data_IF_606980219913
#
_entry.id   IF_606980219913
#
_cell.length_a   1.000
_cell.length_b   1.000
_cell.length_c   1.000
_cell.angle_alpha   90.00
_cell.angle_beta   90.00
_cell.angle_gamma   90.00
#
_symmetry.space_group_name_H-M   'P 1'
#
loop_
_entity.id
_entity.type
_entity.pdbx_description
1 polymer ?
#
# COMPACT_ATOMS: atom_id res chain seq x y z
N UNK A 1 22.23 14.60 -13.09
CA UNK A 1 20.80 13.69 -13.71
C UNK A 1 20.14 13.05 -13.11
N UNK A 2 19.88 12.43 -12.07
CA UNK A 2 19.24 11.40 -10.89
C UNK A 2 17.90 11.44 -10.88
N UNK A 3 17.09 12.70 -11.25
CA UNK A 3 15.74 12.77 -11.16
C UNK A 3 15.10 11.71 -11.77
N UNK A 4 15.51 11.67 -13.08
CA UNK A 4 15.34 10.48 -14.21
C UNK A 4 14.77 9.47 -14.29
N UNK A 5 15.50 9.35 -13.30
CA UNK A 5 15.87 6.96 -12.65
C UNK A 5 14.45 6.90 -12.04
N UNK A 6 14.69 7.59 -10.98
CA UNK A 6 13.28 7.50 -9.86
C UNK A 6 12.15 7.73 -10.25
N UNK A 7 12.42 8.63 -11.08
CA UNK A 7 10.72 9.20 -11.76
C UNK A 7 9.74 8.04 -12.16
N UNK A 8 10.47 7.43 -13.14
CA UNK A 8 9.62 6.50 -13.33
C UNK A 8 8.91 5.13 -12.18
N UNK A 9 9.49 4.81 -11.43
CA UNK A 9 8.93 3.98 -10.03
C UNK A 9 8.08 5.28 -9.08
N UNK A 10 8.34 5.91 -9.39
CA UNK A 10 7.37 7.21 -8.08
C UNK A 10 6.12 7.39 -9.32
N UNK A 11 6.08 7.37 -10.38
CA UNK A 11 4.72 7.32 -11.25
C UNK A 11 3.93 5.88 -11.37
N UNK A 12 5.13 4.79 -11.52
CA UNK A 12 4.52 3.28 -11.19
C UNK A 12 3.60 3.15 -9.71
N UNK A 13 3.99 4.07 -8.51
CA UNK A 13 3.67 4.21 -6.95
C UNK A 13 2.23 4.94 -7.33
N UNK A 14 2.62 5.99 -7.83
CA UNK A 14 0.78 6.74 -7.82
C UNK A 14 -0.22 6.39 -8.77
N UNK A 15 0.57 5.72 -10.11
CA UNK A 15 -0.59 4.60 -10.67
C UNK A 15 -0.98 3.34 -9.95
N UNK A 16 -0.46 2.38 -8.85
CA UNK A 16 -1.13 1.06 -8.17
C UNK A 16 -1.61 2.18 -7.31
N UNK A 17 -1.06 3.32 -6.51
CA UNK A 17 -2.09 4.02 -5.66
C UNK A 17 -3.63 4.60 -6.13
N UNK A 18 -3.39 5.04 -7.62
CA UNK A 18 -5.07 5.24 -7.76
C UNK A 18 -5.73 4.51 -8.45
N UNK A 19 -4.95 3.17 -9.15
CA UNK A 19 -5.80 1.68 -9.04
C UNK A 19 -6.70 1.23 -7.94
N UNK A 20 -5.65 1.35 -6.84
CA UNK A 20 -6.54 0.90 -5.53
C UNK A 20 -8.08 1.67 -5.37
N UNK A 21 -7.44 3.10 -5.47
CA UNK A 21 -7.76 4.13 -4.81
C UNK A 21 -9.88 3.86 -5.53
N UNK A 22 -9.34 4.09 -6.84
CA UNK A 22 -10.18 3.50 -8.25
C UNK A 22 -11.32 2.03 -7.65
N UNK A 23 -10.92 1.12 -7.40
CA UNK A 23 -11.53 -0.41 -7.41
C UNK A 23 -12.00 0.09 -5.80
N UNK A 24 -11.56 0.66 -4.56
CA UNK A 24 -11.82 0.39 -3.52
C UNK A 24 -13.01 1.63 -3.65
N UNK A 25 -13.15 2.48 -4.32
CA UNK A 25 -14.12 3.64 -4.41
C UNK A 25 -15.49 3.18 -5.31
N UNK A 26 -15.32 2.30 -6.60
CA UNK A 26 -16.19 1.73 -7.12
C UNK A 26 -16.37 0.44 -7.38
N UNK A 27 -16.17 -0.68 -6.45
CA UNK A 27 -16.33 -2.01 -6.16
C UNK A 27 -17.67 -2.22 -6.31
N UNK A 28 -18.91 -1.47 -5.41
CA UNK A 28 -20.07 -1.95 -5.66
C UNK A 28 -20.80 -1.04 -6.64
N UNK A 29 -19.81 -0.60 -7.26
CA UNK A 29 -21.43 0.16 -8.80
C UNK A 29 -20.80 -0.94 -9.78
N UNK A 30 -19.59 -1.47 -9.68
CA UNK A 30 -19.04 -2.28 -10.53
C UNK A 30 -19.75 -4.16 -10.78
N UNK A 31 -20.64 -4.11 -9.86
CA UNK A 31 -21.02 -5.64 -9.02
C UNK A 31 -22.40 -5.66 -10.58
N UNK A 32 -21.70 -6.08 -11.46
CA UNK A 32 -22.39 -6.68 -12.42
C UNK A 32 -22.70 -8.16 -12.24
N UNK A 33 -21.60 -8.83 -11.87
CA UNK A 33 -21.36 -10.47 -11.94
C UNK A 33 -20.70 -10.72 -10.86
N UNK A 34 -20.74 -11.67 -10.38
CA UNK A 34 -19.92 -11.95 -8.98
C UNK A 34 -18.46 -12.49 -9.53
N UNK A 35 -18.34 -13.00 -10.79
CA UNK A 35 -17.41 -13.31 -11.36
C UNK A 35 -16.33 -11.93 -12.15
N UNK A 36 -16.92 -10.97 -12.32
CA UNK A 36 -16.28 -9.69 -12.38
C UNK A 36 -16.01 -9.27 -11.03
N UNK A 37 -16.52 -9.27 -9.99
CA UNK A 37 -16.06 -8.88 -9.10
C UNK A 37 -14.97 -9.02 -7.98
N UNK A 38 -15.02 -10.51 -8.38
CA UNK A 38 -13.82 -11.92 -7.91
C UNK A 38 -12.68 -11.07 -8.73
N UNK A 39 -12.60 -11.21 -9.84
CA UNK A 39 -11.42 -10.54 -10.61
C UNK A 39 -10.79 -9.22 -10.38
N UNK A 40 -11.87 -8.29 -9.57
CA UNK A 40 -11.89 -7.09 -9.56
C UNK A 40 -10.75 -6.81 -7.90
N UNK A 41 -11.26 -7.81 -7.40
CA UNK A 41 -10.87 -7.55 -6.12
C UNK A 41 -9.20 -8.38 -5.67
N UNK A 42 -9.11 -9.75 -6.77
CA UNK A 42 -7.76 -10.24 -6.92
C UNK A 42 -6.85 -8.91 -7.52
N UNK A 43 -7.37 -8.82 -8.69
CA UNK A 43 -6.64 -7.50 -9.58
C UNK A 43 -5.68 -6.29 -8.14
N UNK A 44 -7.34 -5.85 -7.66
CA UNK A 44 -6.93 -5.09 -6.59
C UNK A 44 -5.38 -5.45 -5.18
N UNK A 45 -5.75 -6.71 -4.96
CA UNK A 45 -4.73 -7.43 -4.22
C UNK A 45 -3.62 -7.27 -4.23
N UNK A 46 -3.53 -8.02 -5.76
CA UNK A 46 -2.18 -7.58 -6.34
C UNK A 46 -1.41 -6.60 -6.45
N UNK A 47 -2.37 -5.35 -6.73
CA UNK A 47 -2.01 -4.09 -6.80
C UNK A 47 -1.12 -3.69 -5.26
N UNK A 48 -1.64 -3.91 -4.66
CA UNK A 48 -1.25 -3.59 -3.18
C UNK A 48 0.24 -4.14 -2.81
N UNK A 49 -0.28 -5.68 -3.56
CA UNK A 49 1.27 -6.44 -3.05
C UNK A 49 2.04 -5.58 -3.88
N UNK A 50 1.81 -5.07 -5.23
CA UNK A 50 2.99 -5.07 -5.73
C UNK A 50 3.49 -3.52 -5.46
N UNK A 51 2.40 -2.73 -5.03
CA UNK A 51 2.45 -1.54 -4.19
C UNK A 51 3.66 -1.73 -3.01
N UNK A 52 3.30 -3.13 -2.03
CA UNK A 52 4.50 -3.34 -1.12
C UNK A 52 6.26 -3.66 -1.50
N UNK A 53 6.01 -4.22 -2.44
CA UNK A 53 7.01 -5.22 -3.45
C UNK A 53 8.28 -3.66 -3.69
N UNK A 54 7.71 -3.44 -4.79
CA UNK A 54 8.25 -1.41 -4.85
C UNK A 54 8.68 -0.69 -4.02
N UNK A 55 7.84 -0.70 -2.45
CA UNK A 55 8.49 0.03 -1.86
C UNK A 55 9.86 -1.03 -0.89
N UNK A 56 9.65 -2.22 -0.88
CA UNK A 56 10.67 -2.79 -0.36
C UNK A 56 12.09 -2.80 -1.19
N UNK A 57 11.88 -3.38 -2.24
CA UNK A 57 12.94 -3.29 -3.24
C UNK A 57 13.62 -1.42 -2.82
N UNK A 58 12.46 -0.43 -3.32
CA UNK A 58 13.48 0.85 -2.92
C UNK A 58 14.25 1.04 -1.84
N UNK A 59 13.63 0.38 -0.62
CA UNK A 59 14.54 0.02 0.75
C UNK A 59 15.71 -0.76 0.36
N UNK A 60 15.89 -1.50 0.04
CA UNK A 60 17.02 -2.87 -0.11
C UNK A 60 18.18 -1.73 -1.03
N UNK A 61 17.77 -1.00 -2.03
CA UNK A 61 18.52 0.04 -2.90
C UNK A 61 19.23 1.03 -2.29
N UNK A 62 18.53 1.37 -1.10
CA UNK A 62 19.20 2.70 0.06
C UNK A 62 20.63 2.08 0.42
N UNK A 63 21.40 2.84 0.46
CA UNK A 63 23.12 3.09 1.19
C UNK A 63 22.77 2.72 2.46
N UNK A 64 22.12 3.33 3.23
CA UNK A 64 21.58 2.75 4.69
C UNK A 64 21.38 0.79 4.87
N UNK A 65 20.67 0.41 3.82
CA UNK A 65 20.39 -0.78 3.84
C UNK A 65 21.50 -1.13 3.84
N UNK A 66 21.91 -1.34 2.34
CA UNK A 66 23.49 -1.56 1.97
C UNK A 66 24.19 -1.87 3.29
N UNK A 67 24.55 -0.15 3.96
CA UNK A 67 25.54 -0.18 4.80
C UNK A 67 25.29 -1.33 6.47
N UNK A 68 23.87 -2.13 6.28
CA UNK A 68 23.58 -2.48 7.43
C UNK A 68 22.84 -1.90 8.49
N UNK A 69 22.61 -0.61 8.32
CA UNK A 69 21.44 -0.12 9.35
C UNK A 69 20.26 0.12 9.31
N UNK A 70 19.63 -1.14 8.93
CA UNK A 70 18.61 -1.42 8.68
C UNK A 70 17.40 -1.40 9.33
N UNK A 71 18.11 -1.32 10.96
CA UNK A 71 17.07 -1.01 11.96
C UNK A 71 16.57 0.70 11.74
N UNK A 72 17.29 1.20 11.42
CA UNK A 72 17.62 2.69 11.56
C UNK A 72 16.59 2.90 10.08
N UNK A 73 16.08 2.52 9.15
CA UNK A 73 15.49 3.14 7.96
C UNK A 73 13.71 1.91 8.33
N UNK A 74 13.76 1.00 8.72
CA UNK A 74 12.49 0.38 9.75
C UNK A 74 11.76 1.29 10.36
N UNK A 75 12.51 1.58 11.60
CA UNK A 75 12.12 2.68 12.59
C UNK A 75 11.59 3.93 11.92
N UNK A 76 11.91 4.41 11.08
CA UNK A 76 11.57 5.61 10.45
C UNK A 76 10.49 5.54 9.20
N UNK A 77 10.26 3.82 8.80
CA UNK A 77 9.24 3.93 7.89
C UNK A 77 7.92 3.14 9.08
N UNK A 78 8.14 2.83 9.86
CA UNK A 78 7.84 1.81 10.62
C UNK A 78 5.91 1.61 10.83
N UNK A 79 5.23 2.94 10.73
CA UNK A 79 4.03 3.26 10.36
C UNK A 79 3.88 3.24 9.26
N UNK A 80 4.18 3.66 8.21
CA UNK A 80 3.85 3.31 6.74
C UNK A 80 4.00 1.74 6.21
N UNK A 81 4.49 0.97 7.33
CA UNK A 81 4.62 -0.41 6.87
C UNK A 81 3.72 -1.01 7.19
N UNK A 82 3.35 -0.84 8.90
CA UNK A 82 2.25 -1.37 9.17
C UNK A 82 0.90 -0.91 8.93
N UNK A 83 0.97 0.29 8.82
CA UNK A 83 -0.38 0.68 7.96
C UNK A 83 -1.07 0.19 6.54
N UNK A 84 0.30 -0.12 5.48
CA UNK A 84 0.36 -0.82 4.82
C UNK A 84 -0.46 -2.30 5.05
N UNK A 85 0.26 -3.12 5.82
CA UNK A 85 0.00 -4.59 6.34
C UNK A 85 -1.55 -4.96 6.74
N UNK A 86 -2.01 -3.74 7.81
CA UNK A 86 -2.90 -3.47 8.39
C UNK A 86 -4.12 -3.83 6.99
N UNK A 87 -3.90 -2.59 6.69
CA UNK A 87 -4.58 -2.17 5.09
C UNK A 87 -5.09 -3.65 4.30
N UNK A 88 -4.35 -4.25 3.96
CA UNK A 88 -4.26 -5.56 2.86
C UNK A 88 -4.75 -6.56 3.84
N UNK A 89 -4.85 -7.08 5.09
CA UNK A 89 -5.22 -7.97 5.89
C UNK A 89 -6.72 -7.24 5.60
N UNK A 90 -7.35 -5.99 5.79
CA UNK A 90 -8.44 -5.82 5.92
C UNK A 90 -8.92 -5.61 4.46
N UNK A 91 -8.78 -5.44 3.34
CA UNK A 91 -9.00 -5.48 1.66
C UNK A 91 -9.25 -6.96 1.94
N UNK A 92 -8.33 -8.04 2.04
CA UNK A 92 -8.49 -9.44 1.79
C UNK A 92 -9.52 -9.94 2.45
N UNK A 93 -9.83 -9.94 3.66
CA UNK A 93 -10.97 -10.31 4.74
C UNK A 93 -12.16 -9.47 4.37
N UNK A 94 -12.02 -8.24 3.84
CA UNK A 94 -14.00 -7.57 3.27
C UNK A 94 -13.82 -8.90 2.00
N UNK A 95 -12.90 -8.71 1.17
CA UNK A 95 -13.36 -9.17 -0.55
C UNK A 95 -13.81 -10.66 -0.20
N UNK A 96 -13.39 -11.62 0.87
CA UNK A 96 -13.49 -12.95 1.24
C UNK A 96 -14.86 -12.93 1.65
N UNK A 97 -14.87 -12.39 2.43
CA UNK A 97 -16.63 -12.01 3.07
C UNK A 97 -17.61 -11.51 2.36
N UNK A 98 -17.26 -10.20 1.55
CA UNK A 98 -17.99 -9.86 0.75
C UNK A 98 -18.47 -11.04 -0.75
N UNK A 99 -17.51 -11.39 -1.07
CA UNK A 99 -18.00 -12.39 -1.76
C UNK A 99 -18.57 -13.93 -1.36
N UNK A 100 -18.18 -14.39 -0.01
CA UNK A 100 -19.16 -15.60 0.47
C UNK A 100 -20.59 -15.12 0.86
N UNK A 101 -20.87 -13.77 0.88
CA UNK A 101 -22.49 -13.24 1.00
C UNK A 101 -23.15 -13.07 -0.36
N UNK A 102 -22.24 -12.70 -1.36
CA UNK A 102 -23.08 -12.62 -2.66
C UNK A 102 -22.81 -13.41 -3.80
N UNK A 103 -21.83 -14.68 -3.27
CA UNK A 103 -21.56 -15.62 -4.43
C UNK A 103 -22.63 -16.27 -5.26
N UNK A 104 -23.94 -16.70 -4.66
CA UNK A 104 -24.94 -17.21 -5.23
C UNK A 104 -25.96 -15.98 -5.94
N UNK A 105 -25.87 -15.02 -5.35
CA UNK A 105 -26.84 -13.67 -5.92
C UNK A 105 -25.97 -12.16 -5.69
N UNK A 106 -25.60 -11.76 -7.06
CA UNK A 106 -24.78 -10.55 -6.17
C UNK A 106 -25.59 -9.70 -6.31
N UNK A 107 -26.86 -9.34 -5.92
CA UNK A 107 -27.91 -8.36 -5.82
C UNK A 107 -28.74 -8.18 -4.28
N UNK A 108 -27.93 -9.40 -3.50
CA UNK A 108 -28.58 -9.39 -2.24
C UNK A 108 -27.63 -8.54 -1.60
N UNK A 109 -29.13 -7.89 -0.05
CA UNK A 109 -28.88 -6.88 0.58
C UNK A 109 -27.78 -7.48 1.81
N UNK A 110 -26.87 -7.21 1.76
CA UNK A 110 -25.47 -7.42 2.25
C UNK A 110 -25.55 -6.90 3.91
N UNK A 111 -25.84 -5.14 3.69
CA UNK A 111 -25.70 -4.75 5.08
C UNK A 111 -25.87 -4.84 6.11
N UNK A 112 -27.13 -5.38 6.31
CA UNK A 112 -27.79 -5.73 7.56
C UNK A 112 -27.00 -6.56 8.75
N UNK A 113 -25.91 -7.63 7.52
CA UNK A 113 -24.82 -8.85 8.46
C UNK A 113 -23.93 -7.75 9.47
N UNK A 114 -24.49 -8.10 10.98
CA UNK A 114 -23.97 -7.33 12.05
C UNK A 114 -22.53 -7.67 11.69
N UNK A 115 -21.54 -7.03 11.82
CA UNK A 115 -20.39 -6.49 11.84
C UNK A 115 -19.45 -6.39 10.85
N UNK A 116 -20.52 -6.78 9.55
CA UNK A 116 -19.81 -6.32 8.14
C UNK A 116 -19.54 -5.05 7.34
N UNK A 117 -20.78 -4.50 7.80
CA UNK A 117 -21.04 -2.99 7.89
C UNK A 117 -19.58 -2.16 8.53
N UNK A 118 -19.45 -2.72 9.73
CA UNK A 118 -18.50 -2.01 10.81
C UNK A 118 -17.07 -2.27 10.09
N UNK A 119 -16.87 -3.07 10.04
CA UNK A 119 -15.55 -4.33 9.31
C UNK A 119 -15.34 -3.09 7.60
N UNK A 120 -16.38 -2.66 7.18
CA UNK A 120 -16.26 -2.03 6.06
C UNK A 120 -16.33 -0.57 6.05
N UNK A 121 -16.58 0.08 6.89
CA UNK A 121 -16.04 1.56 7.65
C UNK A 121 -14.81 1.49 7.51
N UNK A 122 -14.43 0.44 9.15
CA UNK A 122 -13.60 0.36 9.40
C UNK A 122 -12.05 0.45 8.37
N UNK A 123 -12.26 -0.62 7.22
CA UNK A 123 -10.78 -0.29 6.75
C UNK A 123 -11.50 0.60 5.59
N UNK A 124 -12.55 1.30 5.40
CA UNK A 124 -12.34 2.60 4.57
C UNK A 124 -11.63 3.74 5.03
N UNK A 125 -11.46 3.91 6.47
CA UNK A 125 -10.81 4.42 7.42
C UNK A 125 -9.35 4.05 7.63
N UNK A 126 -9.28 3.15 7.45
CA UNK A 126 -7.52 2.64 7.49
C UNK A 126 -6.87 2.61 5.75
N UNK A 127 -8.01 2.77 5.01
CA UNK A 127 -7.65 3.14 3.40
C UNK A 127 -6.99 4.89 3.61
N UNK A 128 -7.84 5.89 3.63
CA UNK A 128 -7.38 7.29 4.11
C UNK A 128 -5.83 6.82 4.60
N UNK A 129 -5.63 6.05 5.49
CA UNK A 129 -4.19 6.73 6.45
C UNK A 129 -3.27 5.45 5.11
N UNK A 130 -3.58 4.96 4.75
CA UNK A 130 -2.63 3.98 3.71
C UNK A 130 -2.31 5.50 2.58
N UNK A 131 -3.55 5.76 1.74
CA UNK A 131 -2.81 6.62 0.79
C UNK A 131 -2.26 8.17 1.16
N UNK A 132 -2.19 8.33 2.16
CA UNK A 132 -1.41 9.20 2.96
C UNK A 132 -0.15 9.02 3.40
N UNK A 133 -0.08 7.36 3.67
CA UNK A 133 1.35 7.13 4.14
C UNK A 133 2.35 6.61 3.27
N UNK A 134 1.26 5.78 2.12
CA UNK A 134 2.32 5.26 1.55
C UNK A 134 2.47 6.54 0.02
N UNK A 135 1.92 7.70 -0.08
CA UNK A 135 2.48 8.54 -0.85
C UNK A 135 3.57 9.30 -0.18
N UNK A 136 3.21 9.48 1.28
CA UNK A 136 4.59 10.25 1.83
C UNK A 136 5.82 9.04 2.12
N UNK A 137 5.64 7.69 2.02
CA UNK A 137 6.86 6.97 2.16
C UNK A 137 7.37 6.57 -0.02
N UNK A 138 6.64 6.82 -1.01
CA UNK A 138 7.15 7.11 -2.06
C UNK A 138 7.78 8.43 -2.54
N UNK A 139 6.89 9.24 -2.00
CA UNK A 139 8.06 10.68 -2.05
C UNK A 139 9.07 10.84 -1.31
N UNK A 140 9.02 10.33 0.10
CA UNK A 140 10.84 10.36 0.72
C UNK A 140 11.59 9.69 0.08
N UNK A 141 11.13 7.97 -0.26
CA UNK A 141 11.96 7.31 -0.90
C UNK A 141 12.28 7.21 -2.57
N UNK A 142 11.76 8.70 -3.06
CA UNK A 142 12.31 9.06 -3.92
C UNK A 142 13.04 10.15 -4.78
N UNK A 143 13.71 10.64 -2.99
CA UNK A 143 15.19 11.18 -2.52
C UNK A 143 16.03 11.17 -3.15
N UNK A 144 16.75 11.25 -4.17
CA UNK A 144 18.32 10.67 -4.48
C UNK A 144 19.50 10.32 -2.71
N UNK A 145 19.06 11.71 -2.10
CA UNK A 145 19.86 11.31 -1.30
C UNK A 145 19.77 10.13 -0.49
N UNK A 146 19.19 9.37 -0.12
CA UNK A 146 18.88 8.23 0.42
C UNK A 146 20.08 6.49 -0.28
N UNK A 147 19.97 7.15 -1.20
CA UNK A 147 20.94 6.28 -2.57
C UNK A 147 22.57 6.90 -2.45
N UNK A 148 22.92 7.54 -2.21
CA UNK A 148 24.67 8.06 -1.88
C UNK A 148 25.19 8.69 -1.05
N UNK A 149 26.44 8.43 -0.75
CA UNK A 149 27.30 8.97 0.74
C UNK A 149 26.70 10.33 0.93
N UNK A 150 25.75 10.35 1.35
CA UNK A 150 25.48 12.24 2.00
C UNK A 150 26.00 12.64 3.02
N UNK A 151 26.17 13.91 3.45
CA UNK A 151 26.39 14.38 4.66
C UNK A 151 25.17 14.19 6.00
N UNK A 152 24.20 13.79 5.67
CA UNK A 152 23.58 13.13 6.50
C UNK A 152 23.50 11.96 7.04
N UNK A 153 23.84 11.03 6.41
CA UNK A 153 24.25 9.49 6.09
C UNK A 153 25.98 9.84 7.14
N UNK A 154 26.77 10.47 6.67
CA UNK A 154 28.00 10.58 7.41
C UNK A 154 27.93 10.87 9.35
N UNK A 155 26.92 11.84 9.09
CA UNK A 155 26.65 12.04 10.59
C UNK A 155 25.47 11.36 11.62
N UNK A 156 24.92 10.46 10.84
CA UNK A 156 24.49 9.45 11.51
C UNK A 156 25.09 8.51 11.77
N UNK A 157 26.12 8.07 10.99
CA UNK A 157 27.37 7.23 11.50
C UNK A 157 28.24 7.91 12.38
N UNK A 158 28.34 9.23 12.26
CA UNK A 158 29.33 9.84 13.07
C UNK A 158 29.12 10.11 14.60
N UNK A 159 27.53 10.18 14.59
CA UNK A 159 26.64 10.08 15.94
C UNK A 159 26.55 8.67 17.16
N UNK A 160 27.39 7.23 16.24
CA UNK A 160 27.25 6.22 16.51
C UNK A 160 28.23 5.76 17.00
N UNK A 161 29.63 6.57 16.49
CA UNK A 161 30.68 6.10 16.87
C UNK A 161 30.91 6.67 18.17
#
# INVERSE_FOLDING_TARGET
MLVSRYQPILYLQYFLLVLDLVFNSFNEMLRFENVILLVLYVIQDVCIVFAVIVVFLLFFNTFIFQAGLVNILVNKFRVAISVTFIYFILCVALHVWGMTLRWDDPNIYIWDVTGYLVLHVFQRTVAVLYYYYYKRTALKLGDPRFYQDSEWIRKEFERRR
#
